data_IF_125408571545
#
_entry.id   IF_125408571545
#
_cell.length_a   1.000
_cell.length_b   1.000
_cell.length_c   1.000
_cell.angle_alpha   90.00
_cell.angle_beta   90.00
_cell.angle_gamma   90.00
#
_symmetry.space_group_name_H-M   'P 1'
#
loop_
_entity.id
_entity.type
_entity.pdbx_description
1 polymer ?
#
# COMPACT_ATOMS: atom_id res chain seq x y z
N UNK A 1 -24.46 -8.19 33.90
CA UNK A 1 -24.20 -9.13 34.89
C UNK A 1 -22.96 -9.66 35.52
N UNK A 2 -22.28 -8.08 36.27
CA UNK A 2 -21.77 -8.13 36.67
C UNK A 2 -21.38 -9.59 37.98
N UNK A 3 -20.68 -10.64 37.90
CA UNK A 3 -20.96 -11.39 38.89
C UNK A 3 -19.87 -11.02 39.83
N UNK A 4 -20.29 -11.07 41.36
CA UNK A 4 -19.84 -10.90 42.12
C UNK A 4 -18.65 -11.80 42.80
N UNK A 5 -17.07 -11.78 42.51
CA UNK A 5 -16.27 -12.51 42.75
C UNK A 5 -15.88 -12.73 43.89
N UNK A 6 -16.71 -13.47 44.68
CA UNK A 6 -15.90 -14.00 46.10
C UNK A 6 -14.70 -13.23 46.61
N UNK A 7 -14.55 -12.82 47.86
CA UNK A 7 -13.02 -12.66 48.47
C UNK A 7 -12.32 -13.73 48.61
N UNK A 8 -13.06 -14.94 48.95
CA UNK A 8 -12.89 -16.58 48.51
C UNK A 8 -12.24 -16.92 47.22
N UNK A 9 -12.39 -16.40 46.24
CA UNK A 9 -11.99 -16.94 44.79
C UNK A 9 -10.77 -16.18 44.80
N UNK A 10 -10.77 -14.87 44.65
CA UNK A 10 -9.47 -14.02 44.85
C UNK A 10 -8.34 -14.41 46.04
N UNK A 11 -8.85 -15.15 46.56
CA UNK A 11 -7.55 -15.79 47.35
C UNK A 11 -6.81 -16.90 46.75
N UNK A 12 -8.01 -18.16 46.30
CA UNK A 12 -7.39 -19.49 45.67
C UNK A 12 -6.71 -19.00 44.48
N UNK A 13 -7.10 -17.87 43.86
CA UNK A 13 -6.68 -17.14 42.45
C UNK A 13 -4.85 -17.50 42.39
N UNK A 14 -5.01 -16.20 43.46
CA UNK A 14 -3.41 -16.01 44.22
C UNK A 14 -2.66 -17.15 44.59
N UNK A 15 -3.13 -18.26 45.02
CA UNK A 15 -2.27 -19.16 45.80
C UNK A 15 -2.00 -20.27 44.02
N UNK A 16 -3.11 -20.38 42.97
CA UNK A 16 -2.71 -20.83 41.93
C UNK A 16 -2.07 -20.49 41.23
N UNK A 17 -1.63 -18.78 40.85
CA UNK A 17 -0.48 -18.34 40.58
C UNK A 17 0.44 -18.42 41.33
N UNK A 18 0.54 -18.20 42.46
CA UNK A 18 1.96 -18.19 43.37
C UNK A 18 2.84 -19.72 42.63
N UNK A 19 2.13 -20.36 43.18
CA UNK A 19 2.50 -22.13 42.60
C UNK A 19 2.97 -22.51 41.69
N UNK A 20 2.17 -21.53 40.23
CA UNK A 20 2.99 -21.60 39.13
C UNK A 20 3.48 -20.53 38.49
N UNK A 21 4.11 -19.26 39.39
CA UNK A 21 4.87 -18.21 39.18
C UNK A 21 5.53 -18.77 37.75
N UNK A 22 6.83 -19.39 38.13
CA UNK A 22 7.86 -19.81 37.55
C UNK A 22 7.49 -20.31 36.06
N UNK A 23 6.39 -20.91 35.78
CA UNK A 23 5.81 -21.44 34.88
C UNK A 23 5.10 -20.21 33.50
N UNK A 24 4.50 -19.05 34.54
CA UNK A 24 3.88 -18.30 34.13
C UNK A 24 4.86 -17.16 33.67
N UNK A 25 5.78 -16.85 34.49
CA UNK A 25 7.31 -15.85 33.80
C UNK A 25 7.92 -16.69 32.60
N UNK A 26 8.27 -17.71 32.51
CA UNK A 26 8.65 -18.82 31.58
C UNK A 26 7.61 -18.08 30.04
N UNK A 27 6.43 -18.16 30.19
CA UNK A 27 5.39 -18.24 29.26
C UNK A 27 5.41 -17.02 28.87
N UNK A 28 5.55 -15.72 30.05
CA UNK A 28 5.55 -14.78 29.33
C UNK A 28 6.84 -14.34 28.88
N UNK A 29 7.73 -14.48 29.01
CA UNK A 29 9.19 -14.74 28.72
C UNK A 29 8.90 -14.92 27.37
N UNK A 30 8.64 -16.04 26.61
CA UNK A 30 8.34 -17.05 25.31
C UNK A 30 7.90 -16.30 24.58
N UNK A 31 6.75 -15.64 25.27
CA UNK A 31 5.21 -14.85 24.32
C UNK A 31 5.89 -13.50 23.66
N UNK A 32 6.70 -13.35 24.65
CA UNK A 32 7.63 -11.68 24.78
C UNK A 32 8.68 -11.55 23.41
N UNK A 33 9.20 -12.56 23.41
CA UNK A 33 10.30 -13.13 22.61
C UNK A 33 9.47 -13.25 21.13
N UNK A 34 8.54 -13.94 21.05
CA UNK A 34 7.91 -14.25 19.94
C UNK A 34 7.44 -12.83 19.43
N UNK A 35 6.79 -12.47 20.12
CA UNK A 35 6.39 -11.26 19.56
C UNK A 35 7.33 -10.03 19.42
N UNK A 36 8.23 -9.92 19.94
CA UNK A 36 9.84 -9.41 19.05
C UNK A 36 10.21 -9.56 18.05
N UNK A 37 10.47 -10.94 17.65
CA UNK A 37 11.05 -11.37 16.65
C UNK A 37 9.67 -11.24 15.22
N UNK A 38 8.39 -11.48 15.59
CA UNK A 38 7.32 -11.05 14.62
C UNK A 38 7.36 -9.64 14.40
N UNK A 39 7.38 -8.35 15.33
CA UNK A 39 7.45 -7.08 15.04
C UNK A 39 8.83 -6.64 14.18
N UNK A 40 9.86 -7.50 14.20
CA UNK A 40 10.89 -7.01 13.60
C UNK A 40 10.79 -6.98 12.18
N UNK A 41 10.06 -8.41 11.86
CA UNK A 41 9.61 -8.79 10.64
C UNK A 41 8.61 -8.03 10.31
N UNK A 42 8.22 -7.26 10.62
CA UNK A 42 7.09 -6.35 9.62
C UNK A 42 7.60 -5.00 8.61
N UNK A 43 7.30 -5.67 7.06
CA UNK A 43 7.69 -4.37 6.77
C UNK A 43 7.08 -2.98 6.57
N UNK A 44 7.67 -1.91 6.76
CA UNK A 44 7.09 -0.45 6.66
C UNK A 44 6.94 -0.69 5.08
N UNK A 45 5.54 0.42 4.91
CA UNK A 45 4.68 0.62 3.99
C UNK A 45 4.61 2.06 3.85
N UNK A 46 5.35 2.77 2.71
CA UNK A 46 4.97 4.16 2.62
C UNK A 46 4.42 4.71 1.86
N UNK A 47 3.24 4.84 1.87
CA UNK A 47 1.60 5.40 0.69
C UNK A 47 2.12 6.48 0.20
N UNK A 48 2.16 7.38 -1.29
CA UNK A 48 1.99 8.76 -1.94
C UNK A 48 0.24 8.60 -2.43
N UNK A 49 -0.03 9.93 -2.12
CA UNK A 49 -1.01 10.08 -2.69
C UNK A 49 -1.48 11.14 -3.73
N UNK A 50 -1.82 11.29 -5.06
CA UNK A 50 -1.61 12.38 -5.89
C UNK A 50 -3.45 12.03 -5.92
N UNK A 51 -3.93 13.70 -6.20
CA UNK A 51 -5.35 13.74 -7.02
C UNK A 51 -4.87 14.61 -8.33
N UNK A 52 -5.98 14.09 -9.29
CA UNK A 52 -6.29 14.75 -10.26
C UNK A 52 -7.53 15.32 -10.92
N UNK A 53 -7.92 16.14 -11.29
CA UNK A 53 -9.20 16.79 -11.56
C UNK A 53 -9.28 16.32 -12.90
N UNK A 54 -10.05 15.74 -13.75
CA UNK A 54 -10.92 14.94 -15.02
C UNK A 54 -11.37 16.28 -15.67
N UNK A 55 -10.75 17.41 -16.17
CA UNK A 55 -11.29 18.72 -17.30
C UNK A 55 -12.29 18.20 -17.85
N UNK A 56 -13.56 18.24 -17.91
CA UNK A 56 -13.77 18.17 -19.38
C UNK A 56 -13.28 19.22 -20.83
N UNK A 57 -12.79 18.38 -21.47
CA UNK A 57 -13.09 19.28 -22.86
C UNK A 57 -13.72 20.04 -23.50
N UNK A 58 -13.91 21.67 -22.99
CA UNK A 58 -14.37 22.66 -23.80
C UNK A 58 -13.93 22.49 -25.04
N UNK A 59 -14.99 21.41 -26.11
CA UNK A 59 -15.06 21.42 -27.00
C UNK A 59 -15.89 22.47 -27.37
N UNK A 60 -15.26 23.59 -27.77
CA UNK A 60 -16.38 24.98 -28.09
C UNK A 60 -16.66 24.76 -29.63
N UNK A 61 -17.88 23.77 -29.62
CA UNK A 61 -18.50 23.56 -30.98
C UNK A 61 -20.00 23.52 -30.67
N UNK A 62 -20.76 24.91 -30.56
CA UNK A 62 -22.03 24.73 -30.69
C UNK A 62 -23.73 24.13 -29.35
N UNK A 63 -24.15 25.03 -28.84
CA UNK A 63 -25.39 24.70 -28.63
C UNK A 63 -26.26 23.82 -28.76
N UNK A 64 -25.87 22.24 -28.48
CA UNK A 64 -27.19 21.72 -27.43
C UNK A 64 -27.12 21.51 -26.40
N UNK A 65 -28.24 21.59 -25.63
CA UNK A 65 -28.50 20.98 -24.58
C UNK A 65 -27.90 19.87 -24.08
N UNK A 66 -27.10 19.36 -24.66
CA UNK A 66 -26.90 18.07 -23.93
C UNK A 66 -26.71 17.72 -22.59
N UNK A 67 -28.12 17.39 -21.90
CA UNK A 67 -28.55 16.67 -20.84
C UNK A 67 -27.46 16.11 -20.32
N UNK A 68 -26.32 16.46 -19.55
CA UNK A 68 -25.25 15.95 -19.13
C UNK A 68 -25.86 15.27 -17.91
N UNK A 69 -26.24 13.80 -18.28
CA UNK A 69 -26.40 12.76 -17.31
C UNK A 69 -25.22 12.40 -16.66
N UNK A 70 -25.89 12.19 -15.41
CA UNK A 70 -24.76 11.32 -14.38
C UNK A 70 -23.84 10.32 -15.14
N UNK A 71 -24.49 9.94 -15.51
CA UNK A 71 -24.28 8.06 -16.89
C UNK A 71 -22.60 8.91 -17.53
N UNK A 72 -22.95 9.77 -18.48
CA UNK A 72 -21.64 10.05 -18.82
C UNK A 72 -20.90 10.63 -18.56
N UNK A 73 -20.93 11.08 -17.17
CA UNK A 73 -19.53 11.63 -16.41
C UNK A 73 -19.13 10.29 -15.84
N UNK A 74 -19.81 9.27 -14.94
CA UNK A 74 -19.29 8.08 -14.57
C UNK A 74 -18.53 7.27 -15.27
N UNK A 75 -18.73 7.08 -16.76
CA UNK A 75 -18.36 6.31 -17.88
C UNK A 75 -16.97 6.95 -18.20
N UNK A 76 -17.15 8.18 -18.48
CA UNK A 76 -15.84 8.83 -18.74
C UNK A 76 -14.87 8.91 -17.53
N UNK A 77 -15.14 8.93 -16.10
CA UNK A 77 -14.16 8.61 -15.38
C UNK A 77 -13.38 7.11 -15.34
N UNK A 78 -14.75 6.25 -15.13
CA UNK A 78 -14.27 4.96 -15.34
C UNK A 78 -13.15 4.60 -16.85
N UNK A 79 -13.68 4.96 -17.74
CA UNK A 79 -12.81 5.31 -19.01
C UNK A 79 -11.39 5.66 -18.53
N UNK A 80 -11.27 6.75 -18.17
CA UNK A 80 -9.87 7.48 -17.14
C UNK A 80 -8.88 6.27 -16.80
N UNK A 81 -9.88 5.92 -15.52
CA UNK A 81 -9.36 4.74 -15.00
C UNK A 81 -8.69 3.55 -15.20
N UNK A 82 -9.54 2.96 -16.45
CA UNK A 82 -9.13 2.38 -17.42
C UNK A 82 -7.74 2.06 -17.96
N UNK A 83 -7.88 3.83 -18.51
CA UNK A 83 -6.42 4.34 -18.96
C UNK A 83 -5.44 3.66 -18.09
N UNK A 84 -5.18 4.81 -16.70
CA UNK A 84 -4.36 4.78 -16.41
C UNK A 84 -3.53 3.63 -15.72
N UNK A 85 -4.70 2.41 -15.80
CA UNK A 85 -4.11 1.12 -14.94
C UNK A 85 -3.62 0.26 -16.47
N UNK A 86 -3.88 0.48 -17.34
CA UNK A 86 -3.34 0.10 -18.72
C UNK A 86 -2.10 -0.14 -18.62
N UNK A 87 -2.05 -1.51 -19.42
CA UNK A 87 -0.23 -1.69 -19.72
C UNK A 87 0.83 -0.92 -20.39
N UNK A 88 -0.21 -0.54 -21.25
CA UNK A 88 0.93 0.81 -22.28
C UNK A 88 1.10 1.82 -21.26
N UNK A 89 0.37 2.01 -20.44
CA UNK A 89 0.75 3.19 -19.93
C UNK A 89 2.46 2.77 -18.81
N UNK A 90 2.25 1.67 -18.08
CA UNK A 90 3.01 1.22 -17.51
C UNK A 90 4.29 0.62 -18.30
N UNK A 91 4.17 0.32 -19.38
CA UNK A 91 4.74 0.04 -20.30
C UNK A 91 5.78 1.16 -20.83
N UNK A 92 5.34 2.59 -20.95
CA UNK A 92 5.68 4.08 -21.38
C UNK A 92 6.22 4.07 -20.66
N UNK A 93 6.47 3.96 -18.84
CA UNK A 93 6.82 4.58 -17.77
C UNK A 93 8.17 3.85 -17.77
N UNK A 94 8.19 2.55 -18.05
CA UNK A 94 9.55 1.76 -18.05
C UNK A 94 10.37 1.81 -19.26
N UNK A 95 10.14 2.25 -20.31
CA UNK A 95 10.69 2.69 -21.57
C UNK A 95 11.75 3.85 -21.27
N UNK A 96 11.11 4.87 -20.52
CA UNK A 96 11.61 5.55 -20.16
C UNK A 96 13.24 4.80 -19.52
N UNK A 97 14.03 5.34 -20.48
CA UNK A 97 15.91 4.89 -19.31
C UNK A 97 15.94 5.95 -18.50
N UNK A 98 15.44 6.86 -18.02
CA UNK A 98 15.83 7.92 -17.16
C UNK A 98 15.39 7.41 -15.84
N UNK A 99 13.49 7.33 -16.16
CA UNK A 99 12.81 6.64 -14.88
C UNK A 99 13.43 5.16 -14.15
N UNK A 100 13.38 4.11 -15.54
CA UNK A 100 13.88 2.92 -15.26
C UNK A 100 15.30 3.30 -14.24
N UNK A 101 16.41 3.77 -14.38
CA UNK A 101 17.28 3.87 -13.87
C UNK A 101 17.35 4.32 -12.92
N UNK A 102 16.65 5.63 -12.60
CA UNK A 102 16.11 6.02 -11.13
C UNK A 102 15.70 4.93 -10.10
N UNK A 103 14.46 4.09 -10.77
CA UNK A 103 14.35 3.23 -9.65
C UNK A 103 15.13 2.12 -9.53
N UNK A 104 16.01 1.41 -10.19
CA UNK A 104 17.04 0.73 -10.57
C UNK A 104 17.76 1.36 -9.25
N UNK A 105 18.37 2.31 -9.09
CA UNK A 105 19.25 3.26 -8.43
C UNK A 105 18.15 2.98 -6.45
N UNK A 106 17.15 3.27 -6.41
CA UNK A 106 16.23 3.58 -5.44
C UNK A 106 16.34 1.84 -4.84
N UNK A 107 15.74 1.49 -5.56
CA UNK A 107 15.73 -0.08 -4.93
C UNK A 107 16.81 -0.64 -4.66
N UNK A 108 18.29 -0.62 -5.30
CA UNK A 108 19.48 -1.52 -4.30
C UNK A 108 19.80 -0.43 -3.57
N UNK A 109 18.85 0.62 -3.14
CA UNK A 109 19.61 1.47 -1.64
C UNK A 109 18.28 0.88 -0.68
N UNK A 110 17.23 -0.07 -0.96
CA UNK A 110 15.94 -0.55 -0.10
C UNK A 110 16.76 -1.66 0.78
N UNK A 111 17.01 -1.73 1.85
CA UNK A 111 17.23 -2.81 3.02
C UNK A 111 16.48 -3.92 2.79
N UNK A 112 17.16 -4.99 2.64
CA UNK A 112 16.49 -6.04 1.87
C UNK A 112 15.54 -6.68 3.55
N UNK A 113 14.68 -7.06 4.00
CA UNK A 113 14.47 -7.87 5.07
C UNK A 113 15.33 -8.81 5.31
N UNK A 114 15.59 -9.56 6.80
CA UNK A 114 16.42 -10.36 7.39
C UNK A 114 15.52 -11.36 6.62
N UNK A 115 14.95 -11.59 6.43
CA UNK A 115 14.05 -13.07 6.16
C UNK A 115 14.67 -13.42 4.43
N UNK A 116 14.40 -11.79 3.84
CA UNK A 116 15.12 -12.27 2.50
C UNK A 116 16.43 -12.29 2.30
N UNK A 117 17.10 -11.98 3.15
CA UNK A 117 18.53 -12.22 3.13
C UNK A 117 18.83 -13.63 3.19
N UNK A 118 18.53 -13.69 4.18
CA UNK A 118 18.35 -15.38 4.88
C UNK A 118 18.36 -16.51 3.85
N UNK A 119 17.31 -16.41 2.56
CA UNK A 119 16.60 -17.07 1.00
C UNK A 119 17.64 -17.11 0.44
N UNK A 120 18.97 -15.73 0.06
CA UNK A 120 19.38 -15.42 -0.64
C UNK A 120 19.01 -14.96 -2.16
N UNK A 121 17.82 -14.98 -2.28
CA UNK A 121 17.26 -14.31 -3.86
C UNK A 121 17.29 -12.63 -3.82
N UNK A 122 18.60 -12.71 -4.90
CA UNK A 122 18.81 -11.53 -5.32
C UNK A 122 17.48 -11.37 -6.24
N UNK A 123 17.08 -10.04 -5.92
CA UNK A 123 16.00 -9.36 -6.35
C UNK A 123 16.97 -8.45 -7.62
N UNK A 124 16.55 -9.19 -8.63
CA UNK A 124 17.39 -8.09 -10.24
C UNK A 124 15.74 -7.67 -10.59
N UNK A 125 16.64 -6.28 -10.54
CA UNK A 125 15.66 -5.36 -10.68
C UNK A 125 15.68 -4.67 -12.20
N UNK A 126 14.96 -5.60 -13.28
CA UNK A 126 15.12 -5.57 -14.55
C UNK A 126 13.80 -4.95 -14.38
N UNK A 127 13.28 -4.23 -15.82
CA UNK A 127 11.83 -4.05 -16.84
C UNK A 127 11.01 -4.32 -16.49
N UNK A 128 10.59 -5.60 -16.45
CA UNK A 128 9.57 -6.30 -16.18
C UNK A 128 9.40 -6.99 -14.52
N UNK A 129 10.18 -6.25 -13.66
CA UNK A 129 10.17 -6.13 -11.91
C UNK A 129 9.82 -5.21 -11.75
N UNK A 130 9.72 -3.60 -12.60
CA UNK A 130 9.42 -2.63 -12.19
C UNK A 130 7.76 -2.78 -13.25
N UNK A 131 7.61 -3.07 -14.16
CA UNK A 131 6.51 -3.02 -14.59
C UNK A 131 5.40 -3.90 -13.71
N UNK A 132 5.71 -4.81 -13.27
CA UNK A 132 4.84 -6.10 -12.39
C UNK A 132 4.80 -4.93 -10.72
N UNK A 133 5.84 -4.38 -10.39
CA UNK A 133 5.81 -3.79 -8.98
C UNK A 133 4.58 -2.22 -9.40
N UNK A 134 4.95 -1.89 -10.52
CA UNK A 134 3.84 -0.38 -10.87
C UNK A 134 2.79 -0.72 -10.98
N UNK A 135 2.03 -2.02 -11.57
CA UNK A 135 1.08 -2.88 -11.49
C UNK A 135 -0.01 -3.15 -10.15
N UNK A 136 1.37 -3.89 -9.32
CA UNK A 136 0.51 -4.04 -8.39
C UNK A 136 0.17 -3.54 -7.51
N UNK A 137 1.07 -2.50 -7.54
CA UNK A 137 1.21 -1.47 -5.74
C UNK A 137 0.22 -0.49 -6.36
N UNK A 138 0.01 0.05 -7.50
CA UNK A 138 -1.16 1.75 -7.90
C UNK A 138 -2.01 1.37 -8.10
N UNK A 139 -2.98 2.02 -7.16
CA UNK A 139 -4.43 2.02 -7.33
C UNK A 139 -5.11 3.66 -7.33
N UNK A 140 -5.81 3.36 -8.43
CA UNK A 140 -6.76 4.77 -9.05
C UNK A 140 -8.12 4.38 -8.34
N UNK A 141 -8.43 5.37 -7.42
CA UNK A 141 -10.18 5.39 -7.05
C UNK A 141 -10.61 6.59 -7.20
N UNK A 142 -12.29 6.19 -7.89
CA UNK A 142 -13.01 7.47 -8.12
C UNK A 142 -13.35 8.28 -6.97
N UNK A 143 -13.44 9.57 -6.72
CA UNK A 143 -14.18 10.53 -5.71
C UNK A 143 -15.70 10.61 -6.08
N UNK A 144 -16.58 10.09 -5.10
CA UNK A 144 -18.13 10.29 -5.79
C UNK A 144 -18.74 11.33 -5.88
N UNK A 145 -19.43 11.69 -7.34
CA UNK A 145 -20.00 12.27 -7.66
C UNK A 145 -18.95 13.92 -7.97
N UNK A 146 -17.81 13.51 -8.08
CA UNK A 146 -17.00 14.34 -8.88
C UNK A 146 -16.16 13.70 -10.10
N UNK A 147 -15.49 14.84 -10.45
CA UNK A 147 -14.28 14.56 -11.74
C UNK A 147 -12.70 14.62 -10.98
N UNK A 148 -13.09 13.57 -9.73
CA UNK A 148 -11.46 14.04 -9.43
C UNK A 148 -11.29 12.36 -9.05
N UNK A 149 -10.01 12.22 -9.56
CA UNK A 149 -9.37 10.69 -9.38
C UNK A 149 -8.56 10.92 -8.34
N UNK A 150 -8.44 10.14 -7.23
CA UNK A 150 -7.19 9.51 -6.02
C UNK A 150 -6.56 8.42 -6.81
N UNK A 151 -5.04 9.27 -7.03
CA UNK A 151 -4.07 8.23 -7.57
C UNK A 151 -3.17 7.77 -5.93
N UNK A 152 -3.14 6.54 -5.75
CA UNK A 152 -2.46 6.24 -4.68
C UNK A 152 -1.03 5.20 -4.99
N UNK A 153 -0.30 4.97 -4.36
CA UNK A 153 1.53 4.45 -4.53
C UNK A 153 1.73 3.47 -3.38
N UNK A 154 1.69 2.23 -3.40
CA UNK A 154 2.10 2.06 -1.40
C UNK A 154 4.01 1.23 -2.13
N UNK A 155 4.58 1.25 -1.37
CA UNK A 155 5.69 0.58 -1.46
C UNK A 155 6.80 0.88 -0.15
N UNK A 156 7.78 -0.28 -0.44
CA UNK A 156 8.40 -0.29 1.19
C UNK A 156 9.50 0.80 1.30
N UNK A 157 9.89 2.09 0.52
CA UNK A 157 10.56 2.80 0.54
C UNK A 157 9.54 4.29 0.03
N UNK A 158 9.53 5.51 0.62
CA UNK A 158 8.89 6.76 0.27
C UNK A 158 9.12 7.10 -0.43
N UNK A 159 10.93 6.99 -1.04
CA UNK A 159 11.46 8.00 -1.93
C UNK A 159 10.63 7.26 -3.41
N UNK A 160 10.40 5.67 -3.44
CA UNK A 160 10.37 4.63 -4.29
C UNK A 160 8.73 5.21 -4.75
N UNK A 161 7.65 5.27 -4.05
CA UNK A 161 6.43 5.76 -3.88
C UNK A 161 6.11 6.98 -4.56
N UNK A 162 7.05 7.83 -3.91
CA UNK A 162 7.02 9.32 -4.86
C UNK A 162 7.34 9.11 -6.15
N UNK A 163 8.23 8.62 -6.25
CA UNK A 163 9.29 8.29 -7.78
C UNK A 163 7.77 7.78 -8.70
N UNK A 164 6.83 6.77 -8.58
CA UNK A 164 6.20 5.95 -8.94
C UNK A 164 4.79 6.99 -9.29
N UNK A 165 4.28 7.49 -8.43
CA UNK A 165 3.18 8.18 -8.71
C UNK A 165 3.71 9.68 -9.41
N UNK A 166 4.79 10.06 -9.32
CA UNK A 166 4.93 11.19 -10.32
C UNK A 166 5.51 10.83 -11.39
N UNK A 167 5.95 9.81 -11.94
CA UNK A 167 6.21 8.97 -12.99
C UNK A 167 4.68 8.89 -13.67
N UNK A 168 3.49 8.59 -13.17
CA UNK A 168 2.50 8.35 -13.68
C UNK A 168 1.59 9.54 -13.65
N UNK A 169 1.78 10.75 -13.83
CA UNK A 169 1.48 11.95 -13.85
C UNK A 169 2.00 12.61 -15.11
N UNK A 170 3.60 12.84 -14.67
CA UNK A 170 4.60 13.26 -15.87
C UNK A 170 4.11 12.63 -17.12
#
# INVERSE_FOLDING_TARGET
LIAFLDVGDFRFIILILNKNLKNLLFLSILVSILTLIISMNIEKKFESVATIVISPEENNIVNIEEVYTNENQINRVNNQVAILKSDEVLEFIVEDKKKTLEFKRLYSKVPISTFQRLIKKKVIVDKEYIKNMLSKNFEVSNVPRSDVLKLKFTSNDSRISQLALKSIIS
#
